data_IF_752697125502
#
_entry.id   IF_752697125502
#
_cell.length_a   1.000
_cell.length_b   1.000
_cell.length_c   1.000
_cell.angle_alpha   90.00
_cell.angle_beta   90.00
_cell.angle_gamma   90.00
#
_symmetry.space_group_name_H-M   'P 1'
#
loop_
_entity.id
_entity.type
_entity.pdbx_description
1 polymer ?
#
# COMPACT_ATOMS: atom_id res chain seq x y z
N UNK A 1 19.33 28.53 16.98
CA UNK A 1 18.95 27.73 15.79
C UNK A 1 19.89 26.55 15.56
N UNK A 2 20.91 26.43 16.26
CA UNK A 2 22.20 25.12 16.84
C UNK A 2 21.79 23.85 17.70
N UNK A 3 20.71 24.24 18.43
CA UNK A 3 20.69 23.30 19.70
C UNK A 3 19.59 22.39 19.68
N UNK A 4 18.98 22.48 18.93
CA UNK A 4 17.31 21.49 18.85
C UNK A 4 17.63 20.23 18.46
N UNK A 5 18.86 19.83 17.56
CA UNK A 5 19.56 18.62 16.38
C UNK A 5 20.11 17.38 17.87
N UNK A 6 20.16 17.78 19.20
CA UNK A 6 20.77 16.88 20.25
C UNK A 6 19.57 16.11 20.41
N UNK A 7 19.94 14.70 20.11
CA UNK A 7 18.97 13.84 19.78
C UNK A 7 19.00 12.62 21.09
N UNK A 8 18.53 13.44 22.19
CA UNK A 8 17.93 12.89 22.96
C UNK A 8 16.62 13.45 23.82
N UNK A 9 15.47 14.07 23.22
CA UNK A 9 14.15 14.26 23.44
C UNK A 9 13.78 13.62 24.95
N UNK A 10 13.95 14.07 25.85
CA UNK A 10 13.42 13.30 27.15
C UNK A 10 11.95 12.89 27.22
N UNK A 11 11.48 11.98 27.27
CA UNK A 11 9.94 11.78 27.01
C UNK A 11 9.48 11.66 28.21
N UNK A 12 8.62 12.41 28.41
CA UNK A 12 7.72 12.41 29.96
C UNK A 12 6.70 11.02 29.78
N UNK A 13 6.47 10.99 31.19
CA UNK A 13 5.67 9.71 31.41
C UNK A 13 4.16 9.80 30.59
N UNK A 14 3.52 10.43 29.93
CA UNK A 14 2.50 11.04 29.52
C UNK A 14 2.75 10.36 28.16
N UNK A 15 3.82 10.16 27.45
CA UNK A 15 3.98 9.95 26.08
C UNK A 15 3.83 8.56 25.99
N UNK A 16 3.28 8.06 24.60
CA UNK A 16 2.78 6.60 24.28
C UNK A 16 4.24 6.31 23.37
N UNK A 17 4.77 5.56 24.07
CA UNK A 17 5.78 5.10 22.77
C UNK A 17 4.86 4.23 22.00
N UNK A 18 5.40 4.52 20.49
CA UNK A 18 5.36 3.79 19.74
C UNK A 18 6.84 3.17 19.12
N UNK A 19 7.33 1.96 19.25
CA UNK A 19 8.29 0.74 18.68
C UNK A 19 8.25 1.12 17.63
N UNK A 20 9.97 1.13 16.56
CA UNK A 20 9.77 1.32 15.34
C UNK A 20 9.29 -0.27 14.85
N UNK A 21 9.26 -1.17 15.26
CA UNK A 21 8.54 -2.47 14.27
C UNK A 21 7.02 -2.04 14.75
N UNK A 22 6.06 -1.54 15.71
CA UNK A 22 4.88 -1.23 15.44
C UNK A 22 4.41 -0.38 14.00
N UNK A 23 5.60 0.95 14.10
CA UNK A 23 5.80 1.78 13.19
C UNK A 23 5.69 1.64 11.96
N UNK A 24 6.75 0.06 11.65
CA UNK A 24 7.18 -0.50 10.62
C UNK A 24 5.96 -1.46 9.84
N UNK A 25 5.05 -2.12 11.26
CA UNK A 25 3.82 -2.88 11.14
C UNK A 25 2.76 -2.07 10.54
N UNK A 26 2.54 -0.74 11.07
CA UNK A 26 1.38 0.09 10.21
C UNK A 26 1.93 0.69 8.90
N UNK A 27 3.38 0.99 8.80
CA UNK A 27 3.61 1.01 7.45
C UNK A 27 3.32 -0.20 6.04
N UNK A 28 3.79 -1.06 6.97
CA UNK A 28 3.13 -2.19 5.94
C UNK A 28 1.38 -2.90 6.00
N UNK A 29 1.14 -2.42 6.86
CA UNK A 29 -0.51 -2.26 6.57
C UNK A 29 -1.05 -1.65 5.50
N UNK A 30 -0.32 -0.72 5.35
CA UNK A 30 -1.03 0.29 4.04
C UNK A 30 -0.70 -0.11 2.83
N UNK A 31 0.79 -0.87 2.62
CA UNK A 31 1.76 -1.02 1.48
C UNK A 31 0.98 -2.90 1.04
N UNK A 32 0.85 -3.32 2.19
CA UNK A 32 0.69 -4.91 2.15
C UNK A 32 -0.65 -4.84 1.63
N UNK A 33 -1.38 -4.79 0.20
CA UNK A 33 -2.86 -4.35 0.38
C UNK A 33 -3.30 -5.20 -1.23
N UNK A 34 -4.13 -4.45 -1.95
CA UNK A 34 -4.90 -4.55 -2.89
C UNK A 34 -3.08 -4.55 -4.15
N UNK A 35 -2.77 -3.75 -3.99
CA UNK A 35 -1.55 -3.48 -4.84
C UNK A 35 -0.46 -4.78 -5.50
N UNK A 36 -0.31 -5.62 -3.94
CA UNK A 36 0.13 -7.07 -4.20
C UNK A 36 -0.24 -8.28 -4.72
N UNK A 37 -1.71 -8.11 -4.62
CA UNK A 37 -2.55 -9.17 -5.72
C UNK A 37 -3.34 -8.43 -6.76
N UNK A 38 -4.22 -7.89 -6.66
CA UNK A 38 -4.60 -7.19 -7.61
C UNK A 38 -3.75 -6.05 -8.94
N UNK A 39 -2.92 -5.56 -8.06
CA UNK A 39 -2.05 -4.58 -8.89
C UNK A 39 -1.01 -5.24 -9.77
N UNK A 40 -0.69 -6.59 -9.29
CA UNK A 40 0.13 -7.09 -10.11
C UNK A 40 -0.17 -7.75 -10.73
N UNK A 41 -1.72 -8.45 -10.91
CA UNK A 41 -2.39 -9.20 -11.58
C UNK A 41 -2.92 -7.99 -13.02
N UNK A 42 -3.30 -6.95 -12.68
CA UNK A 42 -3.12 -5.77 -13.63
C UNK A 42 -2.47 -5.53 -14.17
N UNK A 43 -0.68 -5.44 -13.70
CA UNK A 43 0.12 -5.67 -14.45
C UNK A 43 0.79 -6.23 -14.98
N UNK A 44 0.19 -7.70 -14.88
CA UNK A 44 0.62 -8.87 -15.70
C UNK A 44 -1.01 -8.99 -16.94
N UNK A 45 -1.63 -8.84 -17.36
CA UNK A 45 -2.50 -8.97 -17.49
C UNK A 45 -2.71 -7.72 -18.92
N UNK A 46 -2.51 -6.74 -18.42
CA UNK A 46 -2.61 -5.62 -19.30
C UNK A 46 -0.94 -5.33 -19.85
N UNK A 47 0.43 -5.31 -18.97
CA UNK A 47 1.74 -4.83 -19.30
C UNK A 47 2.24 -6.48 -19.63
N UNK A 48 2.08 -7.45 -20.05
CA UNK A 48 2.41 -8.98 -19.71
C UNK A 48 3.33 -9.11 -18.79
N UNK A 49 3.93 -10.33 -18.64
CA UNK A 49 5.27 -10.62 -17.87
C UNK A 49 6.19 -9.70 -17.40
N UNK A 50 6.74 -9.05 -18.76
CA UNK A 50 7.89 -7.93 -18.26
C UNK A 50 7.29 -6.71 -17.26
N UNK A 51 6.38 -6.30 -16.76
CA UNK A 51 5.47 -5.69 -15.84
C UNK A 51 6.41 -5.80 -14.61
N UNK A 52 6.37 -7.08 -14.57
CA UNK A 52 6.93 -7.89 -12.82
C UNK A 52 8.59 -6.60 -12.96
N UNK A 53 8.98 -7.46 -14.00
CA UNK A 53 10.98 -7.16 -14.01
C UNK A 53 11.07 -5.52 -13.71
N UNK A 54 9.82 -4.58 -13.95
CA UNK A 54 9.82 -3.30 -13.96
C UNK A 54 9.17 -2.28 -12.85
N UNK A 55 8.55 -3.73 -11.68
CA UNK A 55 8.50 -3.51 -10.56
C UNK A 55 9.49 -3.36 -9.98
N UNK A 56 10.14 -4.32 -10.01
CA UNK A 56 11.28 -4.99 -9.08
C UNK A 56 11.82 -3.87 -9.48
N UNK A 57 12.36 -3.16 -10.53
CA UNK A 57 13.50 -1.79 -10.52
C UNK A 57 13.19 -1.00 -9.82
N UNK A 58 11.83 -0.35 -10.22
CA UNK A 58 11.33 0.43 -9.25
C UNK A 58 11.13 0.72 -7.72
N UNK A 59 11.25 -0.74 -7.29
CA UNK A 59 11.36 -0.97 -5.47
C UNK A 59 12.26 -1.01 -5.65
N UNK A 60 13.71 -1.26 -6.23
CA UNK A 60 14.94 -1.32 -6.08
C UNK A 60 15.76 0.27 -6.18
N UNK A 61 14.74 0.66 -6.92
CA UNK A 61 15.38 2.60 -6.99
C UNK A 61 14.65 3.22 -5.99
N UNK A 62 12.65 3.00 -5.56
CA UNK A 62 12.25 3.89 -4.61
C UNK A 62 12.99 3.29 -2.79
N UNK A 63 13.62 2.13 -2.76
CA UNK A 63 13.76 1.53 -1.66
C UNK A 63 14.43 2.89 -1.18
N UNK A 64 15.91 3.79 -1.76
CA UNK A 64 16.81 4.68 -1.41
C UNK A 64 15.65 6.07 -1.05
N UNK A 65 14.36 6.40 -2.48
CA UNK A 65 13.14 7.58 -1.64
C UNK A 65 13.38 6.77 -0.36
N UNK A 66 12.20 5.82 0.00
CA UNK A 66 11.67 5.73 1.02
C UNK A 66 12.62 5.63 1.90
N UNK A 67 13.86 5.27 2.39
CA UNK A 67 15.18 5.55 3.10
C UNK A 67 15.03 7.17 3.46
N UNK A 68 15.62 7.78 2.58
CA UNK A 68 15.75 9.41 2.49
C UNK A 68 14.45 9.69 3.43
N UNK A 69 13.22 9.63 2.74
CA UNK A 69 11.82 10.54 3.64
C UNK A 69 11.56 10.23 4.71
N UNK A 70 11.76 8.39 4.93
CA UNK A 70 11.63 8.49 6.52
C UNK A 70 12.74 8.94 7.41
N UNK A 71 14.40 8.36 6.86
CA UNK A 71 15.24 9.52 7.78
C UNK A 71 14.91 11.25 8.12
N UNK A 72 14.05 11.96 7.04
CA UNK A 72 13.63 12.90 7.17
C UNK A 72 12.67 13.51 8.11
N UNK A 73 11.72 12.29 7.91
CA UNK A 73 10.63 12.17 8.54
C UNK A 73 10.89 12.23 10.77
N UNK A 74 11.86 11.57 10.32
CA UNK A 74 12.54 11.52 11.52
C UNK A 74 13.05 12.56 12.59
N UNK A 75 14.11 13.27 11.67
CA UNK A 75 14.39 15.07 11.82
C UNK A 75 14.01 15.79 11.78
N UNK A 76 12.71 15.85 11.31
CA UNK A 76 11.26 17.40 11.40
C UNK A 76 10.44 16.93 11.88
N UNK A 77 9.94 15.54 12.82
CA UNK A 77 9.39 15.21 13.83
C UNK A 77 8.91 16.35 14.80
N UNK A 78 7.81 16.36 15.14
CA UNK A 78 7.17 17.40 16.48
C UNK A 78 6.77 16.38 17.82
N UNK A 79 6.82 16.96 19.09
CA UNK A 79 6.51 16.44 19.99
C UNK A 79 4.66 16.75 20.15
N UNK A 80 4.06 15.47 19.64
CA UNK A 80 2.39 15.99 20.68
C UNK A 80 2.11 15.85 22.07
N UNK A 81 1.11 15.98 22.30
CA UNK A 81 0.39 15.68 23.34
C UNK A 81 0.55 14.17 23.94
N UNK A 82 0.57 13.85 23.22
CA UNK A 82 0.13 12.03 23.66
C UNK A 82 1.30 11.02 22.54
N UNK A 83 1.68 11.89 21.31
CA UNK A 83 2.71 11.01 20.43
C UNK A 83 3.86 11.65 19.52
N UNK A 84 4.65 11.36 18.84
CA UNK A 84 5.10 12.44 18.30
C UNK A 84 4.72 12.28 16.92
N UNK A 85 4.28 12.70 16.09
CA UNK A 85 3.80 13.26 14.58
C UNK A 85 5.03 14.08 13.92
N UNK A 86 4.94 13.67 12.35
CA UNK A 86 5.79 14.11 11.76
C UNK A 86 5.26 13.56 10.15
N UNK A 87 6.25 13.75 8.95
CA UNK A 87 6.18 13.48 7.79
C UNK A 87 6.27 14.22 6.86
N UNK A 88 6.11 13.96 5.70
CA UNK A 88 6.58 15.66 4.45
C UNK A 88 6.43 16.80 4.74
N UNK A 89 4.46 16.91 4.88
CA UNK A 89 4.60 18.20 4.85
C UNK A 89 4.84 19.00 6.05
N UNK A 90 5.66 18.01 7.23
CA UNK A 90 6.74 18.43 7.95
C UNK A 90 8.21 19.13 8.05
N UNK A 91 8.25 18.22 6.94
CA UNK A 91 9.59 18.72 6.58
C UNK A 91 10.08 19.33 5.29
N UNK A 92 8.76 19.91 4.43
CA UNK A 92 8.69 20.74 3.78
C UNK A 92 8.52 22.19 4.66
N UNK A 93 7.80 22.51 5.84
CA UNK A 93 7.68 22.83 6.27
C UNK A 93 8.72 23.98 7.26
N UNK A 94 9.25 22.70 7.62
CA UNK A 94 10.70 23.48 9.26
C UNK A 94 11.65 22.82 7.96
N UNK A 95 11.90 21.77 7.35
CA UNK A 95 13.19 22.06 6.92
C UNK A 95 13.38 22.95 5.15
N UNK A 96 12.66 22.95 4.30
CA UNK A 96 12.36 23.65 3.40
C UNK A 96 12.11 24.96 3.52
N UNK A 97 11.62 25.51 4.50
CA UNK A 97 11.17 27.18 4.96
C UNK A 97 9.64 26.78 3.95
N UNK A 98 9.28 26.18 3.21
CA UNK A 98 8.14 26.23 2.32
C UNK A 98 6.78 25.84 2.95
N UNK A 99 6.07 26.48 3.64
CA UNK A 99 4.86 25.95 4.71
C UNK A 99 3.42 25.96 3.24
N UNK A 100 3.73 26.63 2.11
CA UNK A 100 2.71 26.29 1.14
C UNK A 100 2.78 24.68 0.14
N UNK A 101 3.98 23.87 0.17
CA UNK A 101 4.11 22.85 -0.41
C UNK A 101 3.60 22.32 0.91
N UNK A 102 3.64 22.57 1.95
CA UNK A 102 3.73 21.34 2.72
C UNK A 102 2.17 21.18 2.88
N UNK A 103 0.65 22.54 3.35
CA UNK A 103 -0.41 22.49 2.59
C UNK A 103 -0.82 21.33 1.26
N UNK A 104 -0.01 22.46 0.54
CA UNK A 104 -0.62 20.86 -1.20
C UNK A 104 -0.43 19.35 -1.37
N UNK A 105 0.35 19.25 -0.37
CA UNK A 105 1.05 17.87 0.01
C UNK A 105 0.09 17.39 0.65
N UNK A 106 -0.10 17.89 1.85
CA UNK A 106 -1.13 17.14 3.22
C UNK A 106 -2.76 17.75 1.91
N UNK A 107 -3.32 18.31 1.43
CA UNK A 107 -4.74 17.89 0.36
C UNK A 107 -4.08 17.09 -0.81
N UNK A 108 -3.05 16.70 -1.22
CA UNK A 108 -2.88 15.81 -2.47
C UNK A 108 -2.90 14.27 -1.64
N UNK A 109 -2.27 13.89 -0.11
CA UNK A 109 -2.43 12.81 0.62
C UNK A 109 -3.29 12.74 0.91
N UNK A 110 -4.48 13.57 1.56
CA UNK A 110 -6.14 13.30 2.10
C UNK A 110 -6.97 13.02 0.42
N UNK A 111 -6.50 13.31 -0.34
CA UNK A 111 -7.14 12.64 -1.60
C UNK A 111 -6.86 11.40 -2.20
N UNK A 112 -5.45 11.29 -2.36
CA UNK A 112 -4.98 10.01 -3.02
C UNK A 112 -4.75 8.83 -2.00
N UNK A 113 -4.56 9.07 -0.44
CA UNK A 113 -5.33 7.70 0.88
C UNK A 113 -6.19 7.67 0.98
N UNK A 114 -6.61 8.91 1.48
CA UNK A 114 -8.18 9.15 1.84
C UNK A 114 -9.34 8.73 1.15
N UNK A 115 -9.58 8.75 0.02
CA UNK A 115 -10.74 8.65 -0.45
C UNK A 115 -10.01 7.59 -2.03
N UNK A 116 -9.00 7.83 -3.06
CA UNK A 116 -8.48 6.84 -4.14
C UNK A 116 -8.54 5.84 -4.05
N UNK A 117 -7.61 6.09 -2.98
CA UNK A 117 -6.95 4.41 -2.88
C UNK A 117 -7.88 3.23 -2.37
N UNK A 118 -8.76 3.91 -0.85
CA UNK A 118 -9.84 3.50 -0.17
C UNK A 118 -10.74 3.10 -0.96
N UNK A 119 -11.25 3.80 -2.28
CA UNK A 119 -12.06 3.35 -3.16
C UNK A 119 -11.56 1.66 -3.90
N UNK A 120 -10.36 1.87 -4.25
CA UNK A 120 -9.69 0.88 -4.71
C UNK A 120 -9.19 -0.60 -4.00
N UNK A 121 -8.62 -0.16 -2.52
CA UNK A 121 -9.15 -1.46 -1.48
C UNK A 121 -10.67 -1.90 -1.92
N UNK A 122 -11.91 -0.97 -1.30
CA UNK A 122 -12.96 -1.39 -1.01
C UNK A 122 -13.72 -2.49 -2.68
N UNK A 123 -13.22 -1.60 -3.47
CA UNK A 123 -13.85 -2.50 -4.54
C UNK A 123 -13.05 -3.68 -5.20
N UNK A 124 -11.62 -3.78 -4.67
CA UNK A 124 -10.71 -5.16 -4.68
C UNK A 124 -11.69 -6.23 -3.91
N UNK A 125 -12.06 -6.08 -2.55
CA UNK A 125 -12.63 -6.67 -1.86
C UNK A 125 -13.83 -7.43 -2.24
N UNK A 126 -15.04 -6.54 -2.59
CA UNK A 126 -16.01 -6.31 -3.38
C UNK A 126 -15.99 -7.62 -4.50
N UNK A 127 -15.38 -7.70 -5.39
CA UNK A 127 -14.96 -8.10 -6.47
C UNK A 127 -14.47 -9.48 -6.42
N UNK A 128 -13.36 -9.72 -5.18
CA UNK A 128 -12.99 -11.19 -4.41
C UNK A 128 -13.83 -11.77 -4.43
N UNK A 129 -14.87 -11.20 -3.22
CA UNK A 129 -16.40 -11.70 -2.45
C UNK A 129 -17.30 -11.83 -3.35
N UNK A 130 -17.73 -11.43 -4.28
CA UNK A 130 -18.45 -11.74 -5.52
C UNK A 130 -18.26 -12.56 -6.35
N UNK A 131 -16.86 -12.93 -6.08
CA UNK A 131 -16.42 -14.20 -7.16
C UNK A 131 -16.39 -15.53 -6.25
N UNK A 132 -15.96 -15.01 -4.88
CA UNK A 132 -16.10 -16.80 -3.97
C UNK A 132 -17.11 -17.11 -3.37
N UNK A 133 -18.09 -16.27 -3.18
CA UNK A 133 -19.12 -16.27 -2.38
C UNK A 133 -20.47 -15.63 -2.91
N UNK A 134 -20.46 -15.28 -4.14
CA UNK A 134 -21.50 -14.82 -4.80
C UNK A 134 -22.31 -13.68 -3.95
N UNK A 135 -21.67 -12.54 -3.13
CA UNK A 135 -22.37 -11.40 -2.11
C UNK A 135 -22.01 -10.38 -3.29
N UNK A 136 -23.02 -9.72 -3.33
CA UNK A 136 -23.33 -8.46 -4.15
C UNK A 136 -22.75 -7.16 -3.80
N UNK A 137 -21.64 -6.64 -4.70
CA UNK A 137 -20.67 -5.80 -3.92
C UNK A 137 -21.48 -4.22 -3.19
N UNK A 138 -22.03 -4.07 -3.73
CA UNK A 138 -22.94 -2.82 -2.36
C UNK A 138 -23.45 -3.41 -1.00
N UNK A 139 -23.75 -4.84 -0.86
CA UNK A 139 -23.91 -5.62 0.15
C UNK A 139 -22.48 -5.82 1.23
N UNK A 140 -21.44 -6.42 0.42
CA UNK A 140 -20.17 -6.62 1.04
C UNK A 140 -19.90 -4.84 1.06
N UNK A 141 -19.86 -3.75 0.82
CA UNK A 141 -19.45 -2.07 0.61
C UNK A 141 -20.22 -1.59 2.18
N UNK A 142 -21.45 -2.38 2.09
CA UNK A 142 -21.91 -1.46 3.19
C UNK A 142 -21.53 -2.37 4.60
N UNK A 143 -20.93 -3.63 4.58
CA UNK A 143 -20.29 -4.27 5.53
C UNK A 143 -19.38 -3.74 5.97
N UNK A 144 -17.83 -3.27 4.87
CA UNK A 144 -16.60 -2.88 5.18
C UNK A 144 -17.15 -1.44 5.68
N UNK A 145 -18.17 -0.36 5.12
CA UNK A 145 -18.44 1.19 5.79
C UNK A 145 -18.95 1.02 7.17
N UNK A 146 -19.50 -0.11 7.29
CA UNK A 146 -19.93 -0.06 8.87
C UNK A 146 -18.75 -0.49 9.77
N UNK A 147 -18.29 -1.68 9.18
CA UNK A 147 -16.35 -2.11 9.89
C UNK A 147 -15.38 -0.79 10.23
N UNK A 148 -15.44 -0.23 8.86
CA UNK A 148 -14.59 0.92 8.68
C UNK A 148 -14.44 1.57 10.06
N UNK A 149 -16.11 2.36 10.24
CA UNK A 149 -16.07 3.19 10.55
C UNK A 149 -16.18 3.00 12.43
N UNK A 150 -16.38 1.92 12.85
CA UNK A 150 -16.72 1.20 13.85
C UNK A 150 -14.85 1.07 14.66
N UNK A 151 -14.10 1.21 13.72
CA UNK A 151 -12.64 1.21 14.04
C UNK A 151 -11.54 2.73 14.02
N UNK A 152 -12.25 3.62 13.01
CA UNK A 152 -11.58 5.25 12.91
C UNK A 152 -12.60 5.89 13.86
N UNK A 153 -13.54 5.67 14.42
CA UNK A 153 -14.00 6.90 15.13
C UNK A 153 -13.39 5.98 17.08
N UNK A 154 -12.88 4.92 17.38
CA UNK A 154 -12.07 4.54 18.39
C UNK A 154 -10.45 5.33 18.38
N UNK A 155 -9.96 5.88 16.89
CA UNK A 155 -9.09 7.03 16.62
C UNK A 155 -7.91 6.11 16.64
N UNK A 156 -6.72 6.76 16.82
CA UNK A 156 -5.44 6.46 16.65
C UNK A 156 -4.54 5.22 17.35
N UNK A 157 -5.13 5.04 18.27
CA UNK A 157 -4.97 3.70 19.64
C UNK A 157 -5.55 2.59 18.46
N UNK A 158 -6.89 2.39 18.27
CA UNK A 158 -7.32 1.57 17.92
C UNK A 158 -6.77 0.76 16.26
N UNK A 159 -6.68 1.77 15.72
CA UNK A 159 -5.93 1.77 14.41
C UNK A 159 -4.75 0.70 14.82
N UNK A 160 -3.80 1.80 15.43
CA UNK A 160 -2.44 0.99 15.65
C UNK A 160 -2.27 -0.15 16.22
N UNK A 161 -3.45 -0.59 17.39
CA UNK A 161 -3.19 -2.27 18.19
C UNK A 161 -4.19 -3.19 16.63
N UNK A 162 -5.25 -2.45 16.02
CA UNK A 162 -5.26 -3.60 15.06
C UNK A 162 -4.39 -3.78 13.92
N UNK A 163 -3.68 -2.56 13.28
CA UNK A 163 -2.73 -3.22 12.43
C UNK A 163 -1.12 -4.08 13.03
N UNK A 164 -1.11 -3.62 14.13
CA UNK A 164 -0.24 -4.34 14.91
C UNK A 164 -0.61 -5.96 15.42
N UNK A 165 -1.81 -6.11 15.22
CA UNK A 165 -2.16 -7.56 15.78
C UNK A 165 -2.74 -8.16 14.77
N UNK A 166 -3.36 -7.83 13.16
CA UNK A 166 -3.92 -8.21 11.90
C UNK A 166 -2.64 -8.50 11.16
N UNK A 167 -1.95 -7.53 10.57
CA UNK A 167 -0.75 -7.23 9.67
C UNK A 167 0.12 -8.58 10.05
N UNK A 168 0.68 -8.44 10.71
CA UNK A 168 2.43 -9.73 10.90
C UNK A 168 0.96 -11.18 10.38
N UNK A 169 0.20 -11.49 10.62
CA UNK A 169 -0.78 -12.98 11.11
C UNK A 169 -0.75 -12.85 9.60
N UNK A 170 -1.49 -11.88 9.03
CA UNK A 170 -1.89 -11.84 7.21
C UNK A 170 -0.78 -12.19 6.76
N UNK A 171 0.31 -11.66 6.43
CA UNK A 171 1.39 -11.44 6.08
C UNK A 171 2.19 -13.03 5.67
N UNK A 172 2.24 -13.56 7.58
CA UNK A 172 2.47 -15.13 7.62
C UNK A 172 1.67 -15.84 6.76
N UNK A 173 0.44 -16.32 7.08
CA UNK A 173 -0.53 -16.86 6.73
C UNK A 173 -0.39 -16.49 4.59
N UNK A 174 -0.37 -15.50 4.27
CA UNK A 174 -0.26 -15.19 2.52
C UNK A 174 1.15 -16.19 2.30
N UNK A 175 2.01 -15.37 2.65
CA UNK A 175 3.62 -16.17 2.58
C UNK A 175 3.73 -17.67 2.50
N UNK A 176 3.08 -17.72 3.07
CA UNK A 176 3.51 -19.48 3.52
C UNK A 176 2.55 -20.12 2.65
N UNK A 177 1.98 -20.15 2.05
CA UNK A 177 0.61 -20.03 1.07
C UNK A 177 1.37 -20.02 0.08
N UNK A 178 2.00 -18.97 -0.42
CA UNK A 178 2.39 -18.34 -2.08
C UNK A 178 3.88 -19.15 -1.84
N UNK A 179 4.82 -18.38 -1.04
CA UNK A 179 6.13 -19.44 -0.91
C UNK A 179 6.07 -21.08 -1.53
N UNK A 180 4.74 -21.41 -0.50
CA UNK A 180 4.86 -23.03 -1.08
C UNK A 180 4.24 -22.98 -2.26
N UNK A 181 3.48 -22.65 -3.44
CA UNK A 181 3.52 -22.97 -4.59
C UNK A 181 4.49 -22.19 -5.31
N UNK A 182 5.31 -21.60 -5.10
CA UNK A 182 6.45 -21.24 -5.73
C UNK A 182 7.49 -22.33 -5.85
N UNK A 183 7.51 -22.78 -4.47
CA UNK A 183 8.41 -24.27 -4.21
C UNK A 183 8.06 -25.64 -4.56
N UNK A 184 6.07 -26.01 -4.41
CA UNK A 184 6.00 -26.80 -5.54
C UNK A 184 6.24 -26.83 -6.77
N UNK A 185 6.54 -25.71 -7.82
CA UNK A 185 6.87 -25.31 -8.79
C UNK A 185 8.46 -24.60 -9.20
N UNK A 186 8.75 -25.23 -8.49
CA UNK A 186 10.55 -24.32 -8.67
C UNK A 186 10.87 -24.86 -9.73
N UNK A 187 10.32 -25.90 -10.14
CA UNK A 187 11.39 -26.34 -11.81
C UNK A 187 10.91 -25.71 -12.99
N UNK A 188 9.22 -24.99 -12.84
CA UNK A 188 8.73 -24.15 -13.74
C UNK A 188 9.56 -22.65 -13.37
N UNK A 189 10.13 -22.40 -12.77
CA UNK A 189 10.75 -21.05 -11.89
C UNK A 189 11.89 -20.50 -13.09
N UNK A 190 12.72 -20.81 -13.50
CA UNK A 190 13.78 -20.34 -14.48
C UNK A 190 13.24 -20.29 -15.77
N UNK A 191 12.02 -20.86 -16.33
CA UNK A 191 11.19 -20.50 -17.48
C UNK A 191 10.80 -19.18 -17.24
N UNK A 192 9.44 -18.92 -15.95
CA UNK A 192 8.98 -17.93 -15.39
C UNK A 192 10.01 -16.37 -15.51
N UNK A 193 11.06 -16.79 -15.14
CA UNK A 193 11.95 -15.91 -14.98
C UNK A 193 12.58 -15.56 -15.82
N UNK A 194 13.03 -16.37 -16.85
CA UNK A 194 13.29 -16.13 -18.31
C UNK A 194 12.20 -15.16 -19.20
N UNK A 195 11.20 -15.64 -19.19
CA UNK A 195 9.89 -15.01 -19.39
C UNK A 195 9.36 -13.46 -19.44
N UNK A 196 9.58 -13.10 -17.38
CA UNK A 196 9.99 -11.94 -17.45
C UNK A 196 10.58 -10.66 -18.01
N UNK A 197 12.06 -11.29 -18.08
CA UNK A 197 13.27 -10.81 -18.06
C UNK A 197 12.82 -10.63 -20.13
N UNK A 198 12.70 -11.36 -20.74
CA UNK A 198 12.05 -11.52 -22.49
C UNK A 198 11.15 -10.76 -22.74
N UNK A 199 10.45 -10.42 -22.41
CA UNK A 199 9.39 -9.74 -22.45
C UNK A 199 9.32 -7.89 -21.82
N UNK A 200 10.69 -7.56 -21.17
CA UNK A 200 10.55 -6.64 -20.54
C UNK A 200 11.29 -5.95 -21.14
N UNK A 201 12.02 -6.58 -22.23
CA UNK A 201 13.35 -6.25 -23.22
C UNK A 201 13.19 -6.34 -24.44
N UNK A 202 12.12 -7.26 -24.88
CA UNK A 202 12.11 -7.66 -26.17
C UNK A 202 11.93 -7.00 -27.34
N UNK A 203 12.79 -7.16 -28.26
CA UNK A 203 12.81 -6.90 -29.72
C UNK A 203 11.45 -6.51 -30.32
N UNK A 204 11.07 -7.72 -30.50
CA UNK A 204 9.43 -7.67 -31.50
C UNK A 204 8.63 -6.96 -30.56
N UNK A 205 8.35 -6.70 -29.27
CA UNK A 205 7.57 -5.99 -28.19
C UNK A 205 7.86 -4.38 -28.39
N UNK A 206 8.97 -3.66 -28.60
CA UNK A 206 9.35 -3.03 -29.04
C UNK A 206 9.10 -2.24 -30.32
N UNK A 207 8.94 -2.65 -31.48
CA UNK A 207 8.26 -2.19 -32.31
C UNK A 207 6.61 -1.49 -32.71
N UNK A 208 5.98 -2.35 -31.52
CA UNK A 208 4.72 -2.23 -31.69
C UNK A 208 4.14 -1.71 -30.55
N UNK A 209 5.19 -0.58 -29.79
CA UNK A 209 4.77 -0.25 -28.76
C UNK A 209 4.79 -0.72 -27.47
N UNK A 210 4.69 -1.93 -27.03
CA UNK A 210 4.11 -2.91 -26.14
C UNK A 210 5.36 -2.40 -25.40
N UNK A 211 6.54 -2.40 -25.89
CA UNK A 211 7.18 -2.06 -24.14
C UNK A 211 7.08 -0.81 -23.28
N UNK A 212 6.65 -0.01 -24.23
CA UNK A 212 6.04 1.47 -23.39
C UNK A 212 4.57 0.46 -22.25
N UNK A 213 4.00 0.20 -22.97
CA UNK A 213 2.73 -0.42 -22.23
C UNK A 213 3.56 -1.15 -20.55
N UNK A 214 4.23 -1.73 -21.18
CA UNK A 214 5.12 -2.83 -20.19
C UNK A 214 5.64 -2.02 -19.04
N UNK A 215 6.64 -1.15 -19.43
CA UNK A 215 7.20 -0.09 -18.67
C UNK A 215 5.97 0.72 -17.66
N UNK A 216 5.26 1.22 -18.28
CA UNK A 216 3.75 2.06 -17.69
C UNK A 216 3.33 1.35 -16.24
N UNK A 217 2.41 -0.05 -16.97
CA UNK A 217 2.04 -0.91 -16.37
C UNK A 217 2.71 -1.33 -14.67
N UNK A 218 4.14 -1.53 -15.26
CA UNK A 218 5.33 -2.02 -14.21
C UNK A 218 5.65 -0.90 -13.14
N UNK A 219 5.79 0.19 -13.79
CA UNK A 219 5.90 1.44 -12.54
C UNK A 219 4.71 1.64 -11.77
N UNK A 220 3.88 1.97 -12.41
CA UNK A 220 2.39 2.19 -11.44
C UNK A 220 2.05 1.01 -10.80
N UNK A 221 1.93 0.06 -11.10
CA UNK A 221 1.48 -0.84 -10.14
C UNK A 221 2.77 -1.32 -9.24
N UNK A 222 3.81 -1.02 -9.28
CA UNK A 222 4.95 -0.91 -8.81
C UNK A 222 4.83 -0.29 -7.38
N UNK A 223 4.44 1.39 -8.03
CA UNK A 223 4.04 2.69 -7.09
C UNK A 223 3.28 2.43 -6.05
N UNK A 224 2.22 1.65 -6.55
CA UNK A 224 1.01 1.73 -5.73
C UNK A 224 1.00 0.38 -4.48
N UNK A 225 2.27 -0.86 -5.08
CA UNK A 225 2.30 -1.33 -4.05
C UNK A 225 2.90 -0.81 -2.82
N UNK A 226 4.31 -0.56 -3.64
CA UNK A 226 5.21 0.07 -2.40
C UNK A 226 5.30 1.43 -1.82
N UNK A 227 4.51 2.27 -2.37
CA UNK A 227 4.62 3.32 -1.94
C UNK A 227 5.39 4.50 -1.79
N UNK A 228 6.54 3.77 -2.47
CA UNK A 228 7.98 4.13 -2.29
C UNK A 228 7.72 5.78 -3.25
N UNK A 229 8.49 6.81 -2.51
CA UNK A 229 8.62 8.18 -3.40
C UNK A 229 7.39 9.11 -3.46
N UNK A 230 6.54 8.42 -2.84
CA UNK A 230 4.76 8.69 -2.13
C UNK A 230 4.42 9.91 -1.72
N UNK A 231 5.64 9.68 -0.23
CA UNK A 231 5.71 10.56 1.17
C UNK A 231 4.41 10.02 1.86
N UNK A 232 3.81 8.97 1.80
CA UNK A 232 2.81 8.15 2.99
C UNK A 232 3.36 7.32 3.76
N UNK A 233 4.35 6.61 3.79
CA UNK A 233 4.95 5.86 4.77
C UNK A 233 6.03 6.60 5.90
N UNK A 234 6.46 7.43 5.06
CA UNK A 234 6.71 8.97 6.36
C UNK A 234 5.90 9.07 7.40
N UNK A 235 5.14 9.10 7.19
CA UNK A 235 4.01 9.51 8.34
C UNK A 235 3.59 8.89 9.37
N UNK A 236 3.91 7.39 9.19
CA UNK A 236 3.84 6.36 10.06
C UNK A 236 5.28 6.14 10.84
N UNK A 237 6.27 6.58 10.04
CA UNK A 237 7.97 5.93 10.19
C UNK A 237 8.44 7.74 11.88
N UNK A 238 7.41 9.12 11.16
CA UNK A 238 7.80 9.81 11.88
C UNK A 238 7.19 9.75 13.66
N UNK A 239 6.66 8.34 13.55
CA UNK A 239 6.09 8.46 15.24
C UNK A 239 6.73 7.50 15.95
N UNK A 240 7.32 6.56 14.86
CA UNK A 240 8.54 5.98 16.12
C UNK A 240 9.46 6.38 16.53
N UNK A 241 9.94 6.19 17.73
CA UNK A 241 11.08 6.31 19.01
C UNK A 241 11.93 5.58 18.66
N UNK A 242 13.24 6.01 17.93
CA UNK A 242 14.42 5.38 17.60
C UNK A 242 15.60 6.24 17.73
N UNK A 243 16.72 5.68 18.31
CA UNK A 243 18.04 5.80 18.57
C UNK A 243 18.82 6.71 17.46
N UNK A 244 18.49 6.55 16.45
CA UNK A 244 18.71 7.13 15.55
C UNK A 244 18.36 7.24 13.67
N UNK A 245 17.91 8.43 13.19
CA UNK A 245 17.07 8.37 11.76
C UNK A 245 17.09 7.32 11.18
N UNK A 246 18.38 7.23 10.77
CA UNK A 246 18.87 6.22 9.93
C UNK A 246 18.32 4.65 10.19
N UNK A 247 18.34 4.30 11.02
CA UNK A 247 17.70 3.36 11.69
C UNK A 247 16.28 2.71 11.17
N UNK A 248 15.58 4.22 11.14
CA UNK A 248 13.87 4.23 10.94
C UNK A 248 14.08 4.18 9.12
N UNK A 249 15.10 4.68 8.75
CA UNK A 249 14.81 4.70 7.22
C UNK A 249 15.31 3.56 6.31
N UNK A 250 16.16 2.84 7.05
CA UNK A 250 16.96 1.45 6.75
C UNK A 250 15.42 0.30 6.59
N UNK A 251 14.87 0.32 8.29
CA UNK A 251 13.78 -0.34 8.46
C UNK A 251 12.65 -0.13 7.28
N UNK A 252 12.65 1.06 6.99
CA UNK A 252 11.21 1.54 5.63
C UNK A 252 11.37 1.14 4.43
N UNK A 253 12.92 1.35 4.40
CA UNK A 253 13.38 0.53 2.86
C UNK A 253 13.30 -1.12 2.71
N UNK A 254 13.59 -1.85 3.76
CA UNK A 254 13.27 -2.94 4.11
C UNK A 254 11.65 -3.42 4.13
N UNK A 255 10.88 -2.46 3.57
CA UNK A 255 9.40 -2.50 3.87
C UNK A 255 9.12 -2.67 2.73
N UNK A 256 9.98 -1.73 1.48
CA UNK A 256 9.79 -1.28 -0.03
C UNK A 256 10.12 -3.03 -0.47
N UNK A 257 11.57 -3.78 -0.24
CA UNK A 257 12.07 -4.59 -0.92
C UNK A 257 10.82 -5.81 -0.57
N UNK A 258 10.32 -6.10 0.65
CA UNK A 258 9.82 -7.29 1.14
C UNK A 258 8.39 -7.02 0.88
N UNK A 259 7.57 -5.57 0.44
CA UNK A 259 6.58 -5.35 -0.36
C UNK A 259 6.58 -6.13 -1.81
N UNK A 260 7.88 -5.41 -2.77
CA UNK A 260 7.79 -6.02 -4.16
C UNK A 260 8.70 -7.34 -4.61
N UNK A 261 9.92 -7.32 -4.33
CA UNK A 261 10.50 -8.46 -4.25
C UNK A 261 9.99 -9.65 -4.03
N UNK A 262 9.54 -9.69 -2.56
CA UNK A 262 8.82 -10.79 -1.85
C UNK A 262 7.35 -11.17 -2.07
N UNK A 263 6.72 -10.38 -1.54
CA UNK A 263 5.26 -10.63 -1.86
C UNK A 263 4.43 -10.31 -3.33
N UNK A 264 4.94 -9.44 -4.03
CA UNK A 264 4.83 -9.15 -5.67
C UNK A 264 5.39 -10.33 -6.43
N UNK A 265 6.19 -10.38 -6.03
CA UNK A 265 7.16 -11.71 -7.08
C UNK A 265 6.29 -13.11 -6.52
N UNK A 266 5.95 -13.12 -5.30
CA UNK A 266 5.24 -14.89 -5.09
C UNK A 266 3.95 -14.70 -6.24
N UNK A 267 3.08 -13.14 -5.76
CA UNK A 267 1.66 -13.30 -6.78
C UNK A 267 2.36 -13.70 -8.34
N UNK A 268 2.99 -12.72 -8.54
CA UNK A 268 3.54 -12.97 -10.12
C UNK A 268 3.53 -14.28 -10.50
N UNK A 269 4.48 -15.22 -9.86
CA UNK A 269 4.75 -16.34 -10.14
C UNK A 269 3.93 -16.91 -9.79
N UNK A 270 2.82 -17.21 -8.83
CA UNK A 270 1.51 -18.46 -8.95
C UNK A 270 1.05 -17.66 -10.33
N UNK A 271 0.92 -16.46 -10.34
CA UNK A 271 -0.10 -16.11 -12.17
C UNK A 271 0.72 -16.91 -13.13
N UNK A 272 1.60 -16.87 -13.40
CA UNK A 272 2.87 -16.98 -14.40
C UNK A 272 3.02 -18.65 -14.81
N UNK A 273 3.06 -19.08 -13.75
CA UNK A 273 2.77 -20.61 -13.76
C UNK A 273 1.69 -21.37 -13.57
N UNK A 274 0.59 -20.81 -13.19
CA UNK A 274 -0.56 -21.36 -13.09
C UNK A 274 -1.20 -21.51 -14.34
N UNK A 275 -0.84 -21.03 -15.30
CA UNK A 275 -0.90 -21.35 -16.98
C UNK A 275 -2.39 -20.90 -17.33
N UNK A 276 -2.93 -19.84 -16.55
CA UNK A 276 -4.30 -19.54 -16.56
C UNK A 276 -4.16 -18.45 -17.54
N UNK A 277 -5.53 -18.27 -18.77
CA UNK A 277 -5.74 -17.06 -19.60
C UNK A 277 -5.15 -15.60 -18.93
N UNK A 278 -4.38 -15.30 -18.79
CA UNK A 278 -4.08 -13.29 -18.62
C UNK A 278 -5.19 -12.58 -18.95
N UNK A 279 -5.87 -12.98 -19.92
CA UNK A 279 -7.00 -12.03 -20.23
C UNK A 279 -8.42 -11.99 -20.01
N UNK A 280 -8.77 -13.47 -19.44
CA UNK A 280 -9.90 -14.00 -19.25
C UNK A 280 -9.99 -13.52 -17.64
N UNK A 281 -9.83 -13.02 -16.93
CA UNK A 281 -10.19 -12.00 -15.76
C UNK A 281 -8.83 -10.75 -15.54
N UNK A 282 -9.15 -10.23 -14.87
CA UNK A 282 -8.50 -8.86 -14.10
C UNK A 282 -8.11 -8.98 -13.28
N UNK A 283 -7.42 -7.82 -11.94
CA UNK A 283 -7.25 -7.35 -11.03
C UNK A 283 -7.23 -9.05 -10.35
N UNK A 284 -7.76 -8.78 -8.82
CA UNK A 284 -8.20 -9.80 -8.02
C UNK A 284 -8.42 -11.16 -8.45
N UNK A 285 -9.59 -11.18 -9.14
CA UNK A 285 -9.76 -12.26 -10.06
C UNK A 285 -9.20 -13.31 -10.79
N UNK A 286 -8.04 -12.69 -11.36
CA UNK A 286 -7.15 -13.33 -12.31
C UNK A 286 -6.08 -14.12 -11.14
N UNK A 287 -5.90 -12.96 -10.02
CA UNK A 287 -5.14 -13.87 -8.54
C UNK A 287 -6.15 -15.21 -8.17
N UNK A 288 -7.69 -14.99 -7.91
CA UNK A 288 -8.26 -15.79 -7.62
C UNK A 288 -8.28 -16.97 -8.43
N UNK A 289 -8.38 -16.99 -10.04
CA UNK A 289 -8.32 -18.02 -11.21
C UNK A 289 -7.35 -18.91 -11.17
N UNK A 290 -5.37 -17.96 -10.38
CA UNK A 290 -4.44 -18.70 -10.82
C UNK A 290 -4.06 -19.52 -9.55
N UNK A 291 -4.39 -19.35 -8.24
CA UNK A 291 -4.87 -19.74 -7.03
C UNK A 291 -5.40 -21.11 -6.87
N UNK A 292 -6.60 -21.01 -7.54
CA UNK A 292 -7.57 -22.09 -7.87
C UNK A 292 -6.97 -22.69 -8.81
N UNK A 293 -6.44 -22.77 -9.81
CA UNK A 293 -5.75 -23.64 -10.66
C UNK A 293 -4.25 -24.50 -9.81
N UNK A 294 -3.56 -23.64 -8.82
CA UNK A 294 -2.35 -24.35 -8.19
C UNK A 294 -3.10 -25.57 -7.15
N UNK A 295 -3.95 -25.00 -6.18
CA UNK A 295 -4.81 -25.14 -4.93
C UNK A 295 -6.24 -25.98 -4.83
N UNK A 296 -6.36 -25.94 -6.26
CA UNK A 296 -7.97 -25.88 -6.03
C UNK A 296 -8.83 -25.30 -5.50
N UNK A 297 -10.37 -26.27 -5.26
CA UNK A 297 -11.44 -25.09 -5.08
C UNK A 297 -11.10 -24.47 -3.70
N UNK A 298 -10.36 -24.48 -2.81
CA UNK A 298 -10.27 -23.95 -1.66
C UNK A 298 -10.05 -22.09 -1.97
N UNK A 299 -8.58 -22.23 -2.98
CA UNK A 299 -8.03 -21.45 -3.83
C UNK A 299 -9.00 -19.48 -3.71
N UNK A 300 -10.03 -19.44 -4.43
CA UNK A 300 -11.25 -18.52 -4.59
C UNK A 300 -11.34 -17.85 -3.33
N UNK A 301 -12.26 -19.31 -2.45
CA UNK A 301 -12.47 -18.47 -1.21
C UNK A 301 -11.01 -18.17 0.07
N UNK A 302 -9.76 -18.76 -0.29
CA UNK A 302 -8.53 -18.06 0.33
C UNK A 302 -8.48 -16.71 -0.72
N UNK A 303 -8.13 -16.66 -1.10
CA UNK A 303 -7.96 -15.33 -1.69
C UNK A 303 -8.99 -13.81 -1.52
N UNK A 304 -9.80 -14.29 -1.51
CA UNK A 304 -10.69 -13.52 -0.84
C UNK A 304 -11.03 -13.17 0.39
N UNK A 305 -10.29 -14.26 1.20
CA UNK A 305 -10.43 -13.98 3.04
C UNK A 305 -9.33 -12.94 2.85
N UNK A 306 -7.93 -13.52 2.04
CA UNK A 306 -6.80 -12.57 2.17
C UNK A 306 -7.03 -10.97 2.19
N UNK A 307 -7.77 -10.98 0.71
CA UNK A 307 -7.00 -9.80 0.33
C UNK A 307 -8.61 -8.90 1.08
N UNK A 308 -9.65 -9.53 1.49
CA UNK A 308 -10.06 -8.70 3.13
C UNK A 308 -8.94 -8.33 4.06
N UNK A 309 -8.57 -9.21 4.19
CA UNK A 309 -7.32 -8.81 5.41
C UNK A 309 -6.51 -7.95 5.28
N UNK A 310 -6.05 -7.68 4.01
CA UNK A 310 -5.07 -7.05 3.53
C UNK A 310 -5.38 -5.27 2.98
N UNK A 311 -6.69 -5.32 2.08
CA UNK A 311 -7.16 -4.58 1.77
C UNK A 311 -7.78 -3.55 2.74
N UNK A 312 -7.91 -4.37 3.95
CA UNK A 312 -9.03 -3.54 5.08
C UNK A 312 -8.37 -3.08 5.87
N UNK A 313 -6.87 -3.39 6.09
CA UNK A 313 -5.93 -3.23 7.33
C UNK A 313 -5.22 -1.86 6.41
N UNK A 314 -5.12 -1.75 4.77
CA UNK A 314 -5.06 -0.29 4.12
C UNK A 314 -5.89 0.43 4.25
N UNK A 315 -6.80 0.27 4.31
CA UNK A 315 -8.21 1.10 4.39
C UNK A 315 -7.64 1.92 5.71
N UNK A 316 -8.00 0.97 6.79
CA UNK A 316 -7.42 1.74 8.08
C UNK A 316 -6.02 2.43 8.17
N UNK A 317 -4.79 1.83 7.25
CA UNK A 317 -3.43 3.05 7.13
C UNK A 317 -3.93 4.44 6.22
N UNK A 318 -4.36 3.75 5.40
CA UNK A 318 -4.62 5.15 4.48
C UNK A 318 -5.73 6.57 5.36
N UNK A 319 -6.41 5.87 5.83
CA UNK A 319 -7.15 7.00 6.65
C UNK A 319 -6.06 7.37 8.02
N UNK A 320 -5.26 6.55 8.47
CA UNK A 320 -4.67 7.58 9.29
C UNK A 320 -3.58 8.75 8.70
N UNK A 321 -2.93 8.14 7.45
CA UNK A 321 -2.19 8.77 7.03
C UNK A 321 -3.05 9.90 6.58
N UNK A 322 -4.57 10.55 6.06
CA UNK A 322 -5.17 11.45 6.03
C UNK A 322 -5.88 12.20 6.95
N UNK A 323 -5.95 11.23 7.91
CA UNK A 323 -6.30 12.02 9.68
C UNK A 323 -5.06 12.49 9.90
N UNK A 324 -3.70 12.33 9.62
CA UNK A 324 -2.61 13.27 10.22
C UNK A 324 -2.35 14.54 9.23
N UNK A 325 -2.63 14.11 7.97
CA UNK A 325 -2.77 15.72 6.71
C UNK A 325 -3.85 16.30 7.31
N UNK A 326 -4.80 16.20 7.57
CA UNK A 326 -6.01 16.70 7.89
C UNK A 326 -5.83 17.83 9.26
N UNK A 327 -5.13 17.12 10.55
CA UNK A 327 -4.04 17.53 11.57
C UNK A 327 -2.94 19.11 11.12
N UNK A 328 -2.52 18.63 10.16
CA UNK A 328 -1.24 18.88 9.93
C UNK A 328 -1.98 20.50 9.22
N UNK A 329 -2.86 20.50 8.74
CA UNK A 329 -3.96 21.76 7.78
C UNK A 329 -4.06 22.68 8.83
N UNK A 330 -4.92 21.66 9.81
CA UNK A 330 -6.33 22.32 11.05
C UNK A 330 -6.28 21.39 11.94
N UNK A 331 -5.29 21.15 13.23
CA UNK A 331 -6.00 20.73 14.04
C UNK A 331 -7.01 20.75 14.75
N UNK A 332 -8.07 20.29 14.37
CA UNK A 332 -9.74 20.04 14.57
C UNK A 332 -10.80 19.30 14.46
N UNK A 333 -11.47 18.76 15.25
CA UNK A 333 -12.03 18.09 15.73
C UNK A 333 -13.54 17.43 15.21
N UNK A 334 -13.43 18.66 14.39
CA UNK A 334 -14.94 18.59 13.57
C UNK A 334 -14.46 18.19 12.24
N UNK A 335 -12.94 18.75 11.69
CA UNK A 335 -12.21 18.48 10.15
C UNK A 335 -12.17 16.96 10.55
N UNK A 336 -11.40 16.21 11.26
CA UNK A 336 -11.37 14.85 11.44
C UNK A 336 -12.42 13.98 11.65
N UNK A 337 -13.92 14.70 12.04
CA UNK A 337 -15.26 14.07 12.25
C UNK A 337 -15.40 14.29 10.67
N UNK A 338 -15.65 15.12 10.08
CA UNK A 338 -16.17 14.92 8.32
C UNK A 338 -15.03 13.98 7.91
N UNK A 339 -13.74 14.35 7.87
CA UNK A 339 -12.97 13.22 6.98
C UNK A 339 -13.53 11.78 7.14
N UNK A 340 -13.25 11.51 8.58
CA UNK A 340 -14.14 10.08 8.93
C UNK A 340 -15.35 9.71 8.15
N UNK A 341 -16.25 10.73 8.14
CA UNK A 341 -17.51 10.09 7.25
C UNK A 341 -17.30 10.49 5.66
N UNK A 342 -16.53 11.29 5.05
CA UNK A 342 -16.11 11.27 4.03
C UNK A 342 -15.17 10.15 3.77
N UNK A 343 -14.37 9.63 4.15
CA UNK A 343 -13.52 8.35 4.25
C UNK A 343 -14.61 6.88 4.39
N UNK A 344 -15.64 6.84 4.97
CA UNK A 344 -16.79 5.75 4.80
C UNK A 344 -17.30 5.76 3.35
N UNK A 345 -17.52 7.12 3.42
CA UNK A 345 -18.29 7.52 2.21
C UNK A 345 -17.62 6.54 0.48
N UNK A 346 -16.82 7.03 1.03
CA UNK A 346 -15.82 6.75 -0.61
C UNK A 346 -15.03 5.20 -0.59
N UNK A 347 -15.34 4.63 0.82
CA UNK A 347 -14.74 3.00 0.88
C UNK A 347 -16.74 2.39 0.50
N UNK A 348 -18.14 3.17 0.66
CA UNK A 348 -18.81 2.71 -0.02
C UNK A 348 -19.15 2.85 -1.57
N UNK A 349 -18.67 4.08 -2.12
CA UNK A 349 -18.29 4.54 -3.32
C UNK A 349 -17.59 3.32 -4.58
N UNK A 350 -16.45 3.04 -3.72
CA UNK A 350 -15.26 2.05 -4.27
C UNK A 350 -15.79 0.79 -4.00
N UNK A 351 -16.86 0.37 -3.51
CA UNK A 351 -17.81 -0.71 -3.61
C UNK A 351 -18.42 -0.99 -4.41
N UNK A 352 -18.80 0.15 -5.44
CA UNK A 352 -19.97 -0.04 -6.27
C UNK A 352 -19.36 0.24 -7.77
N UNK A 353 -18.49 1.32 -7.84
CA UNK A 353 -17.56 1.98 -9.02
C UNK A 353 -17.35 0.51 -9.76
N UNK A 354 -16.82 0.80 -10.89
CA UNK A 354 -15.73 0.17 -12.06
C UNK A 354 -14.56 -0.25 -11.81
N UNK A 355 -14.00 -1.11 -11.76
CA UNK A 355 -12.59 -1.19 -11.39
C UNK A 355 -11.85 -0.27 -11.82
N UNK A 356 -12.02 0.11 -13.45
CA UNK A 356 -11.12 1.05 -14.43
C UNK A 356 -11.27 2.21 -13.71
N UNK A 357 -12.64 2.85 -13.22
CA UNK A 357 -12.65 3.93 -12.42
C UNK A 357 -11.58 4.51 -11.53
N UNK A 358 -12.22 3.35 -10.57
CA UNK A 358 -10.99 2.78 -9.09
C UNK A 358 -9.70 3.58 -9.45
N UNK A 359 -8.98 2.72 -10.79
CA UNK A 359 -7.89 2.51 -10.42
C UNK A 359 -7.47 3.91 -11.40
N UNK A 360 -8.01 4.14 -12.68
CA UNK A 360 -7.71 5.66 -12.75
C UNK A 360 -7.70 6.89 -11.44
N UNK A 361 -8.64 6.96 -11.02
CA UNK A 361 -8.66 8.16 -9.95
C UNK A 361 -7.50 7.91 -8.61
N UNK A 362 -7.02 6.61 -8.52
CA UNK A 362 -5.84 6.27 -7.61
C UNK A 362 -4.80 6.76 -8.71
N UNK A 363 -4.44 6.28 -10.31
CA UNK A 363 -3.39 6.74 -10.76
C UNK A 363 -2.83 8.05 -11.21
N UNK A 364 -4.18 8.74 -10.92
CA UNK A 364 -4.29 10.48 -11.15
C UNK A 364 -3.74 11.27 -9.56
N UNK A 365 -3.98 10.89 -9.10
CA UNK A 365 -4.09 11.80 -7.73
C UNK A 365 -2.69 10.54 -6.84
N UNK A 366 -1.99 9.69 -7.35
CA UNK A 366 -0.74 9.31 -7.35
C UNK A 366 0.53 10.03 -7.60
N UNK A 367 -0.37 10.35 -9.38
CA UNK A 367 0.75 10.71 -10.11
C UNK A 367 1.09 12.65 -9.31
N UNK A 368 0.27 13.34 -9.17
CA UNK A 368 -0.20 14.48 -8.39
C UNK A 368 0.51 14.47 -7.27
N UNK A 369 0.36 13.47 -6.36
CA UNK A 369 1.14 13.41 -5.15
C UNK A 369 2.56 13.11 -5.42
N UNK A 370 3.18 12.37 -6.11
CA UNK A 370 4.76 12.19 -6.58
C UNK A 370 4.91 13.54 -6.80
N UNK A 371 4.22 14.39 -7.71
CA UNK A 371 5.23 15.65 -8.14
C UNK A 371 5.23 16.72 -6.80
#
# INVERSE_FOLDING_TARGET
GHEELSMEMKVDGEMKHISSFQAFVVALASRIGTGNLAGVATAISIGGPGAVFWMWMLALLGSASAFIESTLAQLYKRKGKTSFYGGPAYYMKYGLGKGWMGILFAVLMIITFGFAYNSVQSNTICLAWQKAFGIEPATMGIALTVLTLLIIFGGIHRVAKFSSTVVPVMAVIYLLIAVGVVVWNITSLPKVLLTIVENAFGFNQAAGGVLGVTVIQGIKRGLFSNEAGEGSAPNAAAVATVSHPVKQGLIQALGVFTDTLVVCSCTAFIILVSGVDLTASNGIQLTQDALTHEIGNIGNPFVAVMIWLFAFSSIIGNYYYGETNVRYIRDSKLGVFVYRLAVAAMVMVGAVVSLDFAWSFADITMALLTL
#
